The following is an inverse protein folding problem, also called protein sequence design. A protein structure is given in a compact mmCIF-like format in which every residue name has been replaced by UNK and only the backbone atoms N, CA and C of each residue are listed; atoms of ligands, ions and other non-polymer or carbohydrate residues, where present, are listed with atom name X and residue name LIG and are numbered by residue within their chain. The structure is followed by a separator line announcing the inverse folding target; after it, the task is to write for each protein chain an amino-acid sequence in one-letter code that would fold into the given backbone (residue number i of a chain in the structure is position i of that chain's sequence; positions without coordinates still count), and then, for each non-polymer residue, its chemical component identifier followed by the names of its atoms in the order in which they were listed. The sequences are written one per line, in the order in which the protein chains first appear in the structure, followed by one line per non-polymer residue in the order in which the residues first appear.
data_IF_633420780965
#
_entry.id   IF_633420780965
#
_cell.length_a   1.000
_cell.length_b   1.000
_cell.length_c   1.000
_cell.angle_alpha   90.00
_cell.angle_beta   90.00
_cell.angle_gamma   90.00
#
_symmetry.space_group_name_H-M   'P 1'
#
loop_
_entity.id
_entity.type
_entity.pdbx_description
1 polymer ?
#
# COMPACT_ATOMS: atom_id res chain seq x y z
N UNK A 1 40.79 -17.38 -13.05
CA UNK A 1 40.70 -16.86 -11.93
C UNK A 1 40.59 -15.49 -12.64
N UNK A 2 39.59 -14.82 -12.93
CA UNK A 2 39.53 -13.86 -13.61
C UNK A 2 39.62 -12.20 -12.37
N UNK A 3 40.33 -11.77 -12.31
CA UNK A 3 41.05 -10.40 -12.04
C UNK A 3 40.46 -9.02 -12.63
N UNK A 4 39.70 -8.74 -11.68
CA UNK A 4 38.86 -7.33 -12.53
C UNK A 4 39.98 -6.26 -12.09
N UNK A 5 40.24 -5.87 -13.36
CA UNK A 5 41.41 -4.42 -12.94
C UNK A 5 40.44 -3.12 -12.66
N UNK A 6 40.19 -3.03 -11.86
CA UNK A 6 39.78 -1.63 -11.13
C UNK A 6 40.62 -0.42 -11.94
N UNK A 7 39.60 0.60 -12.77
CA UNK A 7 41.03 1.40 -13.33
C UNK A 7 41.09 2.85 -12.32
N UNK A 8 41.90 2.87 -12.02
CA UNK A 8 42.27 4.28 -10.95
C UNK A 8 42.12 5.64 -11.80
N UNK A 9 41.32 5.90 -12.47
CA UNK A 9 40.99 7.11 -12.85
C UNK A 9 41.19 8.44 -11.67
N UNK A 10 42.06 9.73 -11.79
CA UNK A 10 42.24 10.40 -11.24
C UNK A 10 40.83 11.43 -11.38
N UNK A 11 39.97 11.82 -10.59
CA UNK A 11 38.70 12.44 -10.76
C UNK A 11 39.62 13.81 -11.18
N UNK A 12 39.20 14.22 -12.28
CA UNK A 12 39.39 15.70 -11.98
C UNK A 12 38.59 16.74 -11.91
N UNK A 13 39.07 17.34 -10.09
CA UNK A 13 38.34 18.12 -9.55
C UNK A 13 37.43 19.14 -10.24
N UNK A 14 37.36 19.90 -11.80
CA UNK A 14 36.55 20.40 -12.66
C UNK A 14 35.75 19.12 -13.10
N UNK A 15 35.02 18.15 -13.22
CA UNK A 15 34.83 17.57 -13.72
C UNK A 15 33.79 16.88 -12.52
N UNK A 16 34.28 17.52 -11.28
CA UNK A 16 33.46 17.15 -10.18
C UNK A 16 32.41 18.10 -10.01
N UNK A 17 33.04 19.59 -10.09
CA UNK A 17 32.23 20.28 -9.99
C UNK A 17 31.57 20.77 -11.59
N UNK A 18 31.59 20.44 -12.22
CA UNK A 18 30.31 20.13 -13.66
C UNK A 18 29.24 19.20 -12.66
N UNK A 19 29.71 18.10 -12.58
CA UNK A 19 28.36 17.17 -11.53
C UNK A 19 27.78 17.82 -10.68
N UNK A 20 28.33 18.34 -9.58
CA UNK A 20 27.71 19.10 -8.64
C UNK A 20 26.69 20.18 -9.46
N UNK A 21 27.15 20.94 -10.43
CA UNK A 21 26.47 22.11 -10.95
C UNK A 21 25.13 21.59 -11.57
N UNK A 22 25.51 20.07 -12.26
CA UNK A 22 24.20 19.65 -12.42
C UNK A 22 23.32 19.23 -12.16
N UNK A 23 23.78 18.62 -11.24
CA UNK A 23 22.92 18.19 -9.92
C UNK A 23 22.12 19.27 -9.12
N UNK A 24 22.99 20.79 -9.02
CA UNK A 24 21.79 21.38 -9.00
C UNK A 24 20.95 21.99 -9.68
N UNK A 25 21.52 22.07 -10.85
CA UNK A 25 20.49 22.76 -12.33
C UNK A 25 19.08 21.72 -11.96
N UNK A 26 19.70 19.74 -12.12
CA UNK A 26 18.62 18.66 -12.29
C UNK A 26 17.26 19.30 -11.03
N UNK A 27 17.37 19.41 -9.63
CA UNK A 27 17.07 19.89 -8.82
C UNK A 27 16.47 21.35 -8.78
N UNK A 28 16.83 22.43 -9.49
CA UNK A 28 16.33 23.47 -9.69
C UNK A 28 15.24 23.30 -10.78
N UNK A 29 15.24 22.27 -11.47
CA UNK A 29 14.40 22.42 -12.92
C UNK A 29 12.97 21.86 -12.12
N UNK A 30 13.15 20.36 -11.17
CA UNK A 30 12.32 19.85 -10.57
C UNK A 30 11.66 20.29 -9.46
N UNK A 31 12.28 21.21 -8.76
CA UNK A 31 11.62 22.35 -8.19
C UNK A 31 10.54 23.37 -8.73
N UNK A 32 11.03 23.49 -9.65
CA UNK A 32 10.28 24.67 -10.28
C UNK A 32 8.83 24.26 -11.23
N UNK A 33 9.07 22.87 -11.69
CA UNK A 33 8.13 21.42 -12.00
C UNK A 33 7.23 21.91 -10.46
N UNK A 34 7.76 21.26 -9.14
CA UNK A 34 7.44 20.67 -8.06
C UNK A 34 6.43 22.18 -7.51
N UNK A 35 6.89 23.86 -7.89
CA UNK A 35 6.34 25.14 -7.89
C UNK A 35 5.21 25.31 -8.81
N UNK A 36 5.15 24.63 -9.83
CA UNK A 36 4.14 24.81 -10.27
C UNK A 36 2.88 23.94 -10.32
N UNK A 37 3.24 22.80 -9.82
CA UNK A 37 2.37 21.88 -9.47
C UNK A 37 1.35 22.10 -8.52
N UNK A 38 2.58 22.10 -7.20
CA UNK A 38 2.11 22.76 -5.96
C UNK A 38 1.22 23.91 -6.08
N UNK A 39 1.49 24.54 -7.01
CA UNK A 39 0.44 26.17 -7.15
C UNK A 39 -0.90 25.96 -7.71
N UNK A 40 -0.71 25.00 -8.58
CA UNK A 40 -2.22 24.31 -9.31
C UNK A 40 -2.96 23.61 -8.62
N UNK A 41 -2.30 22.57 -7.38
CA UNK A 41 -2.84 21.81 -6.37
C UNK A 41 -3.06 22.00 -5.54
N UNK A 42 -3.13 23.47 -4.43
CA UNK A 42 -3.51 24.61 -3.86
C UNK A 42 -4.55 25.38 -4.27
N UNK A 43 -4.80 25.78 -5.36
CA UNK A 43 -5.95 26.52 -6.05
C UNK A 43 -7.05 25.75 -6.67
N UNK A 44 -6.81 24.03 -6.86
CA UNK A 44 -7.64 22.99 -6.88
C UNK A 44 -8.03 22.14 -5.13
N UNK A 45 -6.92 22.28 -4.83
CA UNK A 45 -7.48 21.79 -3.43
C UNK A 45 -8.81 21.94 -2.85
N UNK A 46 -9.33 23.05 -2.58
CA UNK A 46 -10.78 23.00 -2.04
C UNK A 46 -11.64 22.31 -2.76
N UNK A 47 -11.74 22.07 -4.13
CA UNK A 47 -12.59 21.95 -5.20
C UNK A 47 -12.35 19.66 -4.64
N UNK A 48 -10.65 19.40 -4.89
CA UNK A 48 -10.46 18.18 -4.21
C UNK A 48 -10.92 17.89 -3.04
N UNK A 49 -11.21 18.89 -2.20
CA UNK A 49 -11.77 18.09 -0.73
C UNK A 49 -12.92 18.39 -0.97
N UNK A 50 -13.79 19.29 -1.22
CA UNK A 50 -15.64 18.50 -2.12
C UNK A 50 -15.41 17.42 -2.52
N UNK A 51 -14.81 17.33 -3.75
CA UNK A 51 -15.19 15.79 -4.28
C UNK A 51 -14.91 14.69 -3.78
N UNK A 52 -13.58 14.60 -3.13
CA UNK A 52 -13.32 13.57 -2.21
C UNK A 52 -14.19 12.84 -1.03
N UNK A 53 -14.91 13.98 -0.42
CA UNK A 53 -15.97 13.69 0.39
C UNK A 53 -16.93 13.26 -0.27
N UNK A 54 -17.09 14.02 -1.30
CA UNK A 54 -18.79 13.28 -1.83
C UNK A 54 -18.50 12.21 -2.51
N UNK A 55 -17.31 11.52 -3.45
CA UNK A 55 -16.88 10.35 -3.72
C UNK A 55 -16.92 9.19 -2.25
N UNK A 56 -15.90 9.47 -1.61
CA UNK A 56 -16.04 8.54 -0.25
C UNK A 56 -15.24 9.14 1.01
N UNK A 57 -16.30 9.78 2.00
CA UNK A 57 -15.95 10.36 3.08
C UNK A 57 -15.14 9.69 3.95
N UNK A 58 -15.34 8.19 3.87
CA UNK A 58 -14.52 7.48 4.53
C UNK A 58 -13.30 7.21 4.48
N UNK A 59 -12.60 8.02 2.84
CA UNK A 59 -11.23 8.29 3.01
C UNK A 59 -10.80 9.12 3.92
N UNK A 60 -11.32 10.00 4.35
CA UNK A 60 -10.79 11.58 4.96
C UNK A 60 -10.86 10.85 6.20
N UNK A 61 -11.88 10.28 6.68
CA UNK A 61 -11.92 9.89 8.27
C UNK A 61 -11.06 8.68 8.31
N UNK A 62 -11.07 7.53 7.43
CA UNK A 62 -9.45 6.88 7.76
C UNK A 62 -8.22 7.43 7.77
N UNK A 63 -7.94 8.99 7.27
CA UNK A 63 -6.76 9.31 7.61
C UNK A 63 -6.44 10.18 8.44
N UNK A 64 -7.60 10.87 8.92
CA UNK A 64 -7.99 11.08 10.46
C UNK A 64 -7.25 10.55 11.61
N UNK A 65 -8.51 9.25 11.43
CA UNK A 65 -7.85 8.00 12.80
C UNK A 65 -6.76 7.52 12.41
N UNK A 66 -6.32 7.79 11.23
CA UNK A 66 -4.79 6.93 11.31
C UNK A 66 -3.72 8.59 11.63
N UNK A 67 -3.78 9.43 11.43
CA UNK A 67 -3.26 10.40 12.37
C UNK A 67 -3.41 11.16 14.31
N UNK A 68 -4.48 10.32 14.40
CA UNK A 68 -4.47 10.60 15.90
C UNK A 68 -4.16 9.04 16.75
N UNK A 69 -4.35 7.96 15.64
CA UNK A 69 -3.43 6.33 16.04
C UNK A 69 -1.91 7.05 16.07
N UNK A 70 -1.50 7.96 15.31
CA UNK A 70 0.05 8.16 15.41
C UNK A 70 0.40 8.63 16.22
N UNK A 71 -0.28 9.98 16.36
CA UNK A 71 -0.19 10.89 17.68
C UNK A 71 -0.42 9.99 19.14
N UNK A 72 -1.14 8.56 19.44
CA UNK A 72 -1.35 7.90 20.68
C UNK A 72 0.20 7.14 20.75
N UNK A 73 0.20 6.70 19.25
CA UNK A 73 1.13 5.66 19.33
C UNK A 73 3.01 5.82 19.80
N UNK A 74 2.96 7.50 18.70
CA UNK A 74 4.39 8.16 19.17
C UNK A 74 3.88 9.54 18.62
N UNK A 75 3.62 9.92 19.99
CA UNK A 75 3.25 11.98 19.42
C UNK A 75 4.75 12.60 18.75
N UNK A 76 5.92 12.31 18.85
CA UNK A 76 6.72 13.15 17.93
C UNK A 76 6.39 12.85 16.22
N UNK A 77 6.10 11.80 16.00
CA UNK A 77 5.54 11.19 14.67
C UNK A 77 4.27 12.01 14.17
N UNK A 78 3.41 11.70 15.23
CA UNK A 78 2.14 12.25 15.30
C UNK A 78 1.98 13.77 14.80
N UNK A 79 2.93 14.40 15.97
CA UNK A 79 3.20 15.81 15.52
C UNK A 79 3.97 15.98 14.02
N UNK A 80 5.12 15.66 13.84
CA UNK A 80 5.45 15.90 12.41
C UNK A 80 4.62 15.40 11.18
N UNK A 81 3.99 14.73 11.13
CA UNK A 81 2.86 14.00 10.24
C UNK A 81 1.61 15.30 9.98
N UNK A 82 0.94 15.52 11.78
CA UNK A 82 0.05 16.91 11.41
C UNK A 82 0.78 17.91 10.50
N UNK A 83 1.78 18.56 11.11
CA UNK A 83 2.48 19.66 10.62
C UNK A 83 2.72 19.49 9.46
N UNK A 84 3.10 18.37 8.73
CA UNK A 84 3.24 18.30 7.08
C UNK A 84 2.30 17.75 6.46
N UNK A 85 0.92 17.28 7.42
CA UNK A 85 -0.26 17.74 6.69
C UNK A 85 -0.92 19.09 5.96
N UNK A 86 -0.66 20.04 7.46
CA UNK A 86 -1.31 21.09 6.78
C UNK A 86 0.25 21.90 5.92
N UNK A 87 0.98 21.69 5.97
CA UNK A 87 1.92 22.63 5.09
C UNK A 87 1.72 21.74 3.57
N UNK A 88 1.41 20.54 3.85
CA UNK A 88 1.27 19.54 2.47
C UNK A 88 -0.09 19.33 2.04
N UNK A 89 -0.86 20.36 2.26
CA UNK A 89 -2.08 19.77 2.44
C UNK A 89 -3.06 19.95 0.91
N UNK A 90 -2.40 20.41 -0.11
CA UNK A 90 -3.00 20.34 -1.32
C UNK A 90 -1.96 19.03 -2.04
N UNK A 91 -1.12 18.50 -1.51
CA UNK A 91 -0.47 17.10 -1.79
C UNK A 91 -1.34 16.18 -1.00
N UNK A 92 -1.42 15.90 -0.31
CA UNK A 92 -2.72 14.95 0.46
C UNK A 92 -3.82 14.89 0.27
N UNK A 93 -4.22 16.45 -0.15
CA UNK A 93 -5.93 15.91 -0.77
C UNK A 93 -5.73 15.72 -2.09
N UNK A 94 -4.92 15.45 -2.80
CA UNK A 94 -5.19 15.35 -4.37
C UNK A 94 -4.61 14.10 -4.05
N UNK A 95 -3.70 13.43 -3.30
CA UNK A 95 -3.58 11.79 -3.45
C UNK A 95 -4.90 11.00 -2.20
N UNK A 96 -5.80 11.90 -1.32
CA UNK A 96 -6.86 10.77 -0.66
C UNK A 96 -7.86 11.30 -1.96
N UNK A 97 -8.09 12.16 -2.80
CA UNK A 97 -8.79 12.16 -4.01
C UNK A 97 -8.58 10.70 -4.76
N UNK A 98 -7.23 10.93 -4.88
CA UNK A 98 -6.90 9.82 -6.28
C UNK A 98 -7.19 8.25 -5.54
N UNK A 99 -7.19 8.67 -4.04
CA UNK A 99 -6.80 6.90 -3.30
C UNK A 99 -9.02 6.87 -3.52
N UNK A 100 -9.89 7.65 -3.30
CA UNK A 100 -11.08 7.84 -3.28
C UNK A 100 -11.64 7.10 -4.76
N UNK A 101 -10.93 7.99 -5.80
CA UNK A 101 -11.41 7.34 -7.34
C UNK A 101 -11.33 5.65 -7.27
N UNK A 102 -9.57 5.60 -6.84
CA UNK A 102 -9.37 3.90 -6.78
C UNK A 102 -10.56 3.18 -6.40
N UNK A 103 -11.02 3.93 -5.06
CA UNK A 103 -11.42 2.70 -3.98
C UNK A 103 -12.84 2.55 -4.49
N UNK A 104 -13.45 3.24 -5.36
CA UNK A 104 -14.71 3.45 -6.52
C UNK A 104 -14.84 2.01 -7.26
N UNK A 105 -13.58 2.61 -8.19
CA UNK A 105 -13.28 1.64 -8.74
C UNK A 105 -13.03 0.11 -8.96
N UNK A 106 -12.53 -0.45 -7.56
CA UNK A 106 -11.86 -1.65 -7.50
C UNK A 106 -13.86 -2.17 -6.52
N UNK A 107 -14.69 -1.40 -5.66
CA UNK A 107 -15.54 -1.66 -5.69
C UNK A 107 -16.73 -2.05 -6.46
N UNK A 108 -16.43 -1.60 -7.81
CA UNK A 108 -17.35 -2.02 -9.10
C UNK A 108 -16.58 -3.06 -9.61
N UNK A 109 -15.33 -3.48 -9.51
CA UNK A 109 -15.47 -4.53 -10.13
C UNK A 109 -15.29 -5.41 -9.16
N UNK A 110 -15.47 -5.54 -7.87
CA UNK A 110 -15.61 -6.37 -6.88
C UNK A 110 -17.08 -6.85 -7.15
N UNK A 111 -18.00 -5.81 -7.17
CA UNK A 111 -19.33 -6.12 -7.63
C UNK A 111 -19.83 -6.62 -8.97
N UNK A 112 -19.50 -6.34 -9.94
CA UNK A 112 -19.11 -7.27 -10.99
C UNK A 112 -19.14 -8.33 -10.90
N UNK A 113 -17.55 -8.77 -10.46
CA UNK A 113 -17.53 -10.05 -10.17
C UNK A 113 -18.41 -10.81 -8.80
N UNK A 114 -18.91 -10.24 -7.99
CA UNK A 114 -20.01 -10.79 -7.26
C UNK A 114 -21.25 -11.42 -8.01
N UNK A 115 -21.64 -10.13 -8.82
CA UNK A 115 -23.01 -10.47 -9.89
C UNK A 115 -22.56 -11.68 -10.72
N UNK A 116 -21.07 -11.70 -11.28
CA UNK A 116 -21.31 -12.68 -12.40
C UNK A 116 -21.10 -13.95 -11.15
N UNK A 117 -20.20 -14.22 -10.35
CA UNK A 117 -20.45 -15.69 -9.45
C UNK A 117 -22.01 -15.48 -8.96
N UNK A 118 -22.81 -14.96 -8.88
CA UNK A 118 -24.22 -15.08 -8.30
C UNK A 118 -25.33 -15.62 -9.72
N UNK A 119 -24.54 -15.24 -11.10
CA UNK A 119 -25.33 -15.58 -12.12
C UNK A 119 -25.05 -16.89 -12.57
N UNK A 120 -23.96 -17.43 -12.19
CA UNK A 120 -23.09 -18.93 -12.06
C UNK A 120 -23.39 -18.52 -10.81
N UNK A 121 -24.55 -19.46 -10.80
CA UNK A 121 -25.64 -20.36 -10.22
C UNK A 121 -24.85 -21.95 -10.46
N UNK A 122 -23.60 -22.46 -9.26
CA UNK A 122 -23.00 -23.48 -9.61
C UNK A 122 -23.73 -24.43 -8.48
N UNK A 123 -24.76 -25.05 -9.17
CA UNK A 123 -25.38 -26.13 -8.48
C UNK A 123 -24.35 -26.71 -7.75
N UNK A 124 -24.43 -27.37 -6.61
CA UNK A 124 -24.06 -27.90 -5.34
C UNK A 124 -24.10 -29.64 -6.12
N UNK A 125 -22.67 -30.18 -6.40
CA UNK A 125 -23.29 -31.35 -7.07
C UNK A 125 -23.36 -31.93 -6.14
N UNK A 126 -24.36 -32.83 -5.42
CA UNK A 126 -25.02 -33.93 -4.31
C UNK A 126 -24.12 -34.74 -5.05
N UNK A 127 -23.27 -35.11 -4.62
CA UNK A 127 -22.50 -36.24 -4.08
C UNK A 127 -23.35 -36.99 -3.41
N UNK A 128 -23.41 -38.15 -4.51
CA UNK A 128 -24.76 -39.48 -4.21
C UNK A 128 -23.72 -40.26 -3.10
N UNK A 129 -24.36 -40.12 -1.90
CA UNK A 129 -23.69 -40.87 -1.05
C UNK A 129 -23.41 -42.29 -1.52
N UNK A 130 -24.06 -42.73 -2.32
CA UNK A 130 -23.67 -44.28 -3.14
C UNK A 130 -22.50 -44.65 -3.76
N UNK A 131 -21.59 -43.69 -4.01
CA UNK A 131 -20.10 -43.85 -4.71
C UNK A 131 -18.79 -44.06 -3.63
N UNK A 132 -19.12 -45.27 -2.77
CA UNK A 132 -18.19 -46.03 -2.20
C UNK A 132 -17.52 -45.07 -1.52
N UNK A 133 -18.37 -45.21 0.16
CA UNK A 133 -17.69 -44.97 1.53
C UNK A 133 -16.02 -45.16 1.42
N UNK A 134 -15.06 -44.60 1.26
CA UNK A 134 -14.28 -44.37 1.28
C UNK A 134 -13.80 -45.73 2.72
N UNK A 135 -14.04 -47.08 2.49
CA UNK A 135 -13.15 -47.61 3.62
C UNK A 135 -11.63 -47.35 3.95
N UNK A 136 -11.48 -47.00 5.18
CA UNK A 136 -10.65 -45.98 6.05
C UNK A 136 -10.19 -47.83 6.05
N UNK A 137 -8.86 -47.89 5.55
CA UNK A 137 -7.87 -48.51 5.89
C UNK A 137 -7.77 -48.64 7.83
N UNK A 138 -7.62 -49.73 8.23
CA UNK A 138 -8.20 -50.17 9.93
C UNK A 138 -6.76 -49.13 10.51
N UNK A 139 -6.89 -48.40 11.35
CA UNK A 139 -5.55 -47.83 12.11
C UNK A 139 -4.99 -48.97 12.62
N UNK A 140 -3.95 -49.00 12.34
CA UNK A 140 -3.00 -49.88 13.01
C UNK A 140 -2.53 -48.77 13.96
N UNK A 141 -3.28 -49.18 15.45
CA UNK A 141 -2.74 -48.64 16.81
C UNK A 141 -1.15 -48.81 16.65
N UNK A 142 -0.84 -48.07 16.65
CA UNK A 142 0.75 -47.27 16.92
C UNK A 142 0.61 -46.64 18.34
N UNK A 143 0.35 -47.42 19.19
CA UNK A 143 0.79 -47.04 20.76
C UNK A 143 2.25 -47.01 20.89
N UNK A 144 2.48 -45.68 20.86
CA UNK A 144 3.27 -44.56 21.45
C UNK A 144 3.57 -43.62 20.40
N UNK A 145 2.64 -42.76 20.74
CA UNK A 145 3.71 -41.39 21.02
C UNK A 145 2.74 -40.27 21.64
N UNK A 146 1.63 -40.76 22.57
CA UNK A 146 0.91 -39.72 23.40
C UNK A 146 1.70 -38.50 24.49
N UNK A 147 3.15 -38.62 24.56
CA UNK A 147 3.84 -38.42 25.84
C UNK A 147 4.57 -37.17 24.77
N UNK A 148 4.10 -36.43 23.83
CA UNK A 148 5.22 -35.78 23.01
C UNK A 148 4.22 -34.26 23.33
N UNK A 149 3.13 -34.31 23.20
CA UNK A 149 2.12 -32.81 22.76
C UNK A 149 2.32 -31.93 24.60
N UNK A 150 2.29 -32.97 25.27
CA UNK A 150 2.15 -32.47 27.02
C UNK A 150 3.39 -31.64 27.23
N UNK A 151 4.52 -31.41 26.91
CA UNK A 151 6.02 -30.88 27.04
C UNK A 151 5.69 -29.43 26.81
N UNK A 152 4.98 -28.92 26.02
CA UNK A 152 5.19 -27.93 25.09
C UNK A 152 4.10 -26.55 26.07
N UNK A 153 3.57 -26.87 26.94
CA UNK A 153 2.18 -26.37 27.84
C UNK A 153 2.97 -25.76 29.11
N UNK A 154 3.95 -26.60 29.55
CA UNK A 154 4.59 -26.54 30.98
C UNK A 154 5.47 -25.31 31.11
#
# INVERSE_FOLDING_TARGET
MFFIRVNNKKSDPINTIISLIMLVVVFMLIFFVARGVFRLLTWMAPFLFIATLILDYRVILSYGKYLLRTLERNVIWGIVMTVLTVIGFPLVIAFLFGKALLFRRVKNVEKEMEEEKIGEFIPYEEVDEEDEFLDLPEFKDKEKDRDRYGRFFD
#
